data_IF_084223109391
#
_entry.id   IF_084223109391
#
_cell.length_a   1.000
_cell.length_b   1.000
_cell.length_c   1.000
_cell.angle_alpha   90.00
_cell.angle_beta   90.00
_cell.angle_gamma   90.00
#
_symmetry.space_group_name_H-M   'P 1'
#
loop_
_entity.id
_entity.type
_entity.pdbx_description
1 polymer ?
#
# COMPACT_ATOMS: atom_id res chain seq x y z
N UNK A 1 -4.95 4.42 1.04
CA UNK A 1 -4.80 3.61 0.81
C UNK A 1 -5.56 2.50 0.89
N UNK A 2 -6.41 2.45 1.68
CA UNK A 2 -7.73 1.80 1.88
C UNK A 2 -8.57 1.98 0.85
N UNK A 3 -8.61 3.68 0.93
CA UNK A 3 -9.72 4.24 0.41
C UNK A 3 -9.63 3.48 -1.42
N UNK A 4 -8.48 3.72 -1.30
CA UNK A 4 -7.96 3.36 -2.61
C UNK A 4 -8.25 1.72 -3.73
N UNK A 5 -8.57 0.82 -2.66
CA UNK A 5 -8.60 -0.67 -2.57
C UNK A 5 -10.00 -0.36 -2.76
N UNK A 6 -10.56 0.26 -2.17
CA UNK A 6 -12.41 0.34 -1.86
C UNK A 6 -12.58 1.31 -3.53
N UNK A 7 -11.92 2.25 -3.11
CA UNK A 7 -12.28 2.71 -4.84
C UNK A 7 -12.34 2.22 -6.37
N UNK A 8 -10.98 1.13 -6.24
CA UNK A 8 -10.48 -0.13 -7.35
C UNK A 8 -11.67 -1.31 -7.06
N UNK A 9 -12.13 -1.93 -5.99
CA UNK A 9 -13.39 -2.78 -5.94
C UNK A 9 -14.22 -2.06 -6.23
N UNK A 10 -15.08 -0.93 -6.28
CA UNK A 10 -16.06 -0.75 -6.61
C UNK A 10 -15.98 0.00 -7.93
N UNK A 11 -14.69 0.45 -9.13
CA UNK A 11 -15.00 0.40 -10.11
C UNK A 11 -14.90 -0.76 -10.90
N UNK A 12 -14.56 -2.37 -10.29
CA UNK A 12 -14.49 -3.34 -10.99
C UNK A 12 -16.26 -3.64 -11.05
N UNK A 13 -17.36 -3.69 -10.10
CA UNK A 13 -18.31 -3.76 -10.24
C UNK A 13 -18.66 -2.67 -10.98
N UNK A 14 -18.62 -1.12 -11.22
CA UNK A 14 -18.84 -0.96 -12.17
C UNK A 14 -18.75 -1.00 -13.73
N UNK A 15 -17.67 -1.79 -13.71
CA UNK A 15 -17.22 -2.39 -15.23
C UNK A 15 -17.88 -3.53 -15.66
N UNK A 16 -18.43 -4.61 -14.83
CA UNK A 16 -18.98 -5.35 -14.60
C UNK A 16 -20.64 -5.54 -15.31
N UNK A 17 -21.36 -4.41 -14.58
CA UNK A 17 -22.71 -3.95 -14.83
C UNK A 17 -22.22 -2.74 -16.12
N UNK A 18 -21.58 -2.76 -17.02
CA UNK A 18 -21.37 -1.51 -17.65
C UNK A 18 -21.27 -2.79 -18.80
N UNK A 19 -21.12 -3.88 -18.67
CA UNK A 19 -20.63 -5.04 -19.93
C UNK A 19 -22.06 -5.66 -19.68
N UNK A 20 -22.59 -6.32 -18.39
CA UNK A 20 -24.01 -6.89 -18.54
C UNK A 20 -25.41 -5.75 -19.05
N UNK A 21 -24.75 -4.94 -18.81
CA UNK A 21 -26.51 -3.91 -19.23
C UNK A 21 -26.11 -3.78 -21.01
N UNK A 22 -24.98 -3.84 -21.79
CA UNK A 22 -24.78 -3.83 -22.72
C UNK A 22 -24.18 -2.30 -23.34
N UNK A 23 -23.48 -1.44 -22.14
CA UNK A 23 -23.40 -0.15 -22.58
C UNK A 23 -22.40 0.43 -22.80
N UNK A 24 -21.14 -0.37 -22.68
CA UNK A 24 -19.61 -0.53 -22.80
C UNK A 24 -19.36 1.15 -22.96
N UNK A 25 -19.53 1.46 -22.07
CA UNK A 25 -19.36 3.44 -21.68
C UNK A 25 -17.59 3.28 -21.37
N UNK A 26 -17.13 2.10 -20.18
CA UNK A 26 -15.54 2.02 -19.74
C UNK A 26 -14.88 1.09 -20.92
N UNK A 27 -15.75 0.54 -21.87
CA UNK A 27 -14.76 -0.56 -22.76
C UNK A 27 -15.35 -0.37 -24.37
N UNK A 28 -14.31 1.31 -24.98
CA UNK A 28 -14.61 1.30 -26.12
C UNK A 28 -14.42 0.46 -26.91
N UNK A 29 -13.08 -0.28 -26.94
CA UNK A 29 -12.55 -0.83 -27.98
C UNK A 29 -13.69 -2.61 -27.99
N UNK A 30 -14.25 -2.82 -26.32
CA UNK A 30 -15.31 -3.64 -27.05
C UNK A 30 -16.16 -3.31 -27.45
N UNK A 31 -16.62 -2.08 -27.19
CA UNK A 31 -17.77 -1.74 -28.09
C UNK A 31 -17.93 -1.47 -29.70
N UNK A 32 -16.56 -0.85 -29.97
CA UNK A 32 -15.71 -1.33 -31.67
C UNK A 32 -16.15 -2.97 -31.96
N UNK A 33 -15.97 -3.51 -31.50
CA UNK A 33 -15.50 -4.56 -31.51
C UNK A 33 -17.21 -5.59 -32.52
N UNK A 34 -17.79 -5.33 -30.88
CA UNK A 34 -19.45 -5.78 -31.03
C UNK A 34 -20.11 -5.24 -32.03
N UNK A 35 -19.65 -3.64 -32.14
CA UNK A 35 -20.87 -3.01 -33.20
C UNK A 35 -20.42 -3.63 -34.43
N UNK A 36 -18.86 -3.95 -34.69
CA UNK A 36 -18.19 -4.80 -36.14
C UNK A 36 -18.46 -5.85 -35.81
N UNK A 37 -19.21 -7.05 -35.21
CA UNK A 37 -19.82 -8.07 -35.09
C UNK A 37 -21.27 -8.18 -35.63
N UNK A 38 -22.14 -7.78 -35.10
CA UNK A 38 -23.35 -7.14 -35.53
C UNK A 38 -23.56 -6.89 -36.69
N UNK A 39 -22.57 -5.71 -37.71
CA UNK A 39 -22.81 -5.88 -38.70
C UNK A 39 -22.23 -6.72 -39.61
N UNK A 40 -21.79 -7.57 -39.24
CA UNK A 40 -21.48 -9.61 -40.13
C UNK A 40 -22.34 -10.52 -39.77
N UNK A 41 -23.21 -10.16 -38.80
CA UNK A 41 -24.03 -11.35 -38.35
C UNK A 41 -23.52 -12.37 -37.64
N UNK A 42 -22.48 -12.59 -37.27
CA UNK A 42 -21.58 -13.42 -36.48
C UNK A 42 -22.36 -13.98 -35.13
N UNK A 43 -22.46 -15.05 -34.69
CA UNK A 43 -23.34 -15.29 -33.35
C UNK A 43 -22.40 -15.51 -32.83
N UNK A 44 -21.63 -14.69 -32.61
CA UNK A 44 -20.34 -14.43 -31.59
C UNK A 44 -20.48 -13.70 -30.36
N UNK A 45 -21.79 -12.61 -30.26
CA UNK A 45 -21.39 -10.99 -29.48
C UNK A 45 -21.93 -11.43 -27.49
N UNK A 46 -22.67 -12.78 -27.98
CA UNK A 46 -22.77 -13.48 -26.51
C UNK A 46 -21.97 -14.16 -25.83
N UNK A 47 -20.90 -14.95 -26.96
CA UNK A 47 -20.04 -15.65 -26.27
C UNK A 47 -18.62 -14.55 -25.68
N UNK A 48 -18.17 -13.31 -26.66
CA UNK A 48 -17.28 -12.83 -26.14
C UNK A 48 -17.74 -11.86 -25.08
N UNK A 49 -19.08 -11.26 -25.02
CA UNK A 49 -19.33 -10.65 -23.71
C UNK A 49 -19.54 -11.68 -22.56
N UNK A 50 -19.43 -12.88 -22.55
CA UNK A 50 -19.93 -14.06 -21.25
C UNK A 50 -18.25 -14.31 -20.94
N UNK A 51 -17.19 -13.92 -21.87
CA UNK A 51 -15.79 -14.13 -21.29
C UNK A 51 -15.17 -13.37 -20.69
N UNK A 52 -15.38 -11.62 -21.30
CA UNK A 52 -15.23 -10.81 -20.60
C UNK A 52 -15.98 -10.41 -19.28
N UNK A 53 -17.17 -10.91 -19.09
CA UNK A 53 -17.76 -10.76 -17.77
C UNK A 53 -17.13 -11.82 -16.67
N UNK A 54 -16.50 -12.80 -17.54
CA UNK A 54 -16.09 -13.86 -16.30
C UNK A 54 -14.75 -13.69 -15.96
N UNK A 55 -13.43 -12.83 -16.97
CA UNK A 55 -13.00 -12.19 -16.51
C UNK A 55 -12.64 -11.24 -15.46
N UNK A 56 -13.44 -10.60 -15.51
CA UNK A 56 -14.04 -9.45 -14.51
C UNK A 56 -14.62 -9.99 -13.21
N UNK A 57 -15.28 -11.02 -13.33
CA UNK A 57 -16.07 -11.60 -11.88
C UNK A 57 -14.93 -12.65 -11.44
N UNK A 58 -13.67 -13.35 -11.95
CA UNK A 58 -12.37 -14.04 -11.24
C UNK A 58 -11.69 -12.87 -11.18
N UNK A 59 -11.39 -11.36 -11.74
CA UNK A 59 -10.87 -10.23 -11.41
C UNK A 59 -11.37 -9.55 -9.71
N UNK A 60 -12.78 -9.86 -9.82
CA UNK A 60 -13.01 -9.15 -8.49
C UNK A 60 -13.07 -10.09 -7.42
N UNK A 61 -13.60 -11.17 -7.58
CA UNK A 61 -12.97 -13.11 -6.81
C UNK A 61 -11.46 -12.41 -6.22
N UNK A 62 -10.31 -12.70 -6.91
CA UNK A 62 -9.03 -12.46 -6.48
C UNK A 62 -8.82 -11.37 -5.59
N UNK A 63 -9.37 -10.14 -6.40
CA UNK A 63 -8.86 -9.00 -5.69
C UNK A 63 -9.26 -8.62 -4.10
N UNK A 64 -10.75 -9.25 -4.01
CA UNK A 64 -11.52 -9.33 -2.98
C UNK A 64 -10.88 -10.38 -1.97
N UNK A 65 -10.25 -11.81 -2.42
CA UNK A 65 -9.73 -12.64 -1.38
C UNK A 65 -7.99 -11.94 -1.28
N UNK A 66 -7.58 -11.64 -2.35
CA UNK A 66 -6.18 -10.68 -1.51
C UNK A 66 -6.42 -9.30 -0.59
N UNK A 67 -7.43 -8.50 -0.70
CA UNK A 67 -7.44 -7.79 0.39
C UNK A 67 -8.72 -8.11 1.47
N UNK A 68 -8.56 -9.53 1.52
CA UNK A 68 -9.65 -9.64 2.70
C UNK A 68 -8.98 -9.37 3.97
N UNK A 69 -7.68 -9.90 4.47
CA UNK A 69 -7.50 -8.94 5.54
C UNK A 69 -7.78 -7.42 5.71
N UNK A 70 -7.44 -6.42 4.75
CA UNK A 70 -7.71 -5.07 4.92
C UNK A 70 -9.23 -4.68 5.59
N UNK A 71 -10.02 -5.68 4.95
CA UNK A 71 -11.84 -5.79 5.29
C UNK A 71 -11.61 -5.78 6.63
N UNK A 72 -11.20 -6.86 7.14
CA UNK A 72 -11.50 -7.53 8.77
C UNK A 72 -10.99 -6.14 9.48
N UNK A 73 -9.65 -6.11 9.18
CA UNK A 73 -8.83 -5.08 9.70
C UNK A 73 -9.16 -3.23 9.94
N UNK A 74 -10.87 -2.65 8.88
CA UNK A 74 -10.47 -2.19 8.35
C UNK A 74 -10.85 -0.63 8.93
N UNK A 75 -11.75 -1.16 10.18
CA UNK A 75 -12.04 -0.07 11.35
C UNK A 75 -10.72 0.27 12.33
N UNK A 76 -9.79 -1.15 12.41
CA UNK A 76 -8.71 -1.33 13.48
C UNK A 76 -7.23 0.20 12.62
N UNK A 77 -7.51 -0.18 11.02
CA UNK A 77 -6.86 1.03 10.70
C UNK A 77 -6.77 2.40 10.61
N UNK A 78 -8.13 2.64 10.96
CA UNK A 78 -9.35 4.28 10.58
C UNK A 78 -8.33 4.33 12.10
N UNK A 79 -8.07 3.53 13.18
CA UNK A 79 -7.48 4.27 14.50
C UNK A 79 -6.35 5.25 14.00
N UNK A 80 -5.59 4.82 13.45
CA UNK A 80 -4.27 5.52 13.12
C UNK A 80 -4.57 7.10 13.22
N UNK A 81 -5.82 7.37 12.26
CA UNK A 81 -5.95 8.64 11.87
C UNK A 81 -6.90 9.36 12.95
N UNK A 82 -7.84 8.14 13.66
CA UNK A 82 -9.23 8.90 14.08
C UNK A 82 -9.42 7.79 15.38
N UNK A 83 -8.19 8.09 16.21
CA UNK A 83 -8.44 7.55 17.56
C UNK A 83 -9.32 8.50 18.54
N UNK A 84 -9.70 9.43 18.31
CA UNK A 84 -10.80 10.62 18.52
C UNK A 84 -12.44 9.66 18.70
N UNK A 85 -12.67 8.84 17.85
CA UNK A 85 -13.70 8.74 17.22
C UNK A 85 -14.11 7.56 17.33
N UNK A 86 -12.94 6.51 17.10
CA UNK A 86 -13.09 5.27 17.11
C UNK A 86 -13.46 4.58 18.29
N UNK A 87 -14.53 3.43 18.38
CA UNK A 87 -15.38 2.67 19.38
C UNK A 87 -14.35 1.78 19.54
N UNK A 88 -14.28 1.04 20.64
CA UNK A 88 -13.19 0.02 20.71
C UNK A 88 -14.10 -0.79 20.63
N UNK A 89 -15.83 -1.13 20.49
CA UNK A 89 -16.25 -2.41 20.15
C UNK A 89 -15.89 -3.45 18.82
N UNK A 90 -15.54 -1.90 18.28
CA UNK A 90 -15.48 -1.87 16.23
C UNK A 90 -14.03 -2.27 16.36
N UNK A 91 -13.08 -2.55 16.75
CA UNK A 91 -11.77 -2.74 16.74
C UNK A 91 -11.52 -4.04 16.61
N UNK A 92 -11.05 -4.88 15.21
CA UNK A 92 -10.54 -6.07 15.34
C UNK A 92 -9.42 -6.02 16.02
N UNK A 93 -8.76 -6.51 17.35
CA UNK A 93 -7.57 -6.84 17.89
C UNK A 93 -7.02 -8.24 17.69
N UNK A 94 -8.04 -9.04 17.13
CA UNK A 94 -7.25 -10.65 16.99
C UNK A 94 -6.02 -11.09 16.79
N UNK A 95 -5.11 -10.34 15.78
CA UNK A 95 -4.21 -10.69 15.39
C UNK A 95 -2.92 -9.36 16.26
N UNK A 96 -3.61 -8.75 17.48
CA UNK A 96 -2.37 -8.58 18.33
C UNK A 96 -2.69 -9.17 19.91
N UNK A 97 -2.09 -10.56 19.74
CA UNK A 97 -2.40 -11.15 21.25
C UNK A 97 -1.28 -10.37 22.05
N UNK A 98 -0.22 -9.52 21.60
CA UNK A 98 0.77 -9.41 22.51
C UNK A 98 0.09 -7.54 23.01
N UNK A 99 -0.88 -7.51 22.74
CA UNK A 99 -1.88 -6.08 22.96
C UNK A 99 -2.40 -6.35 24.57
N UNK A 100 -2.13 -5.56 25.74
CA UNK A 100 -2.40 -5.70 26.99
C UNK A 100 -4.44 -5.33 26.62
N UNK A 101 -5.55 -5.64 26.29
CA UNK A 101 -6.33 -5.44 26.03
C UNK A 101 -6.98 -4.46 26.86
N UNK A 102 -7.09 -5.12 28.14
CA UNK A 102 -7.58 -4.37 28.98
C UNK A 102 -7.37 -2.87 29.08
N UNK A 103 -5.57 -2.92 29.47
CA UNK A 103 -5.43 -1.24 29.68
C UNK A 103 -5.20 -0.62 28.57
N UNK A 104 -5.40 -1.20 27.31
CA UNK A 104 -5.87 0.16 25.50
C UNK A 104 -7.04 0.33 26.04
N UNK A 105 -8.25 -0.20 25.94
CA UNK A 105 -9.70 -0.42 26.51
C UNK A 105 -9.73 1.06 27.38
N UNK A 106 -8.64 1.05 28.64
CA UNK A 106 -9.01 2.00 29.69
C UNK A 106 -7.99 3.60 28.78
N UNK A 107 -6.79 3.26 28.32
CA UNK A 107 -5.97 4.35 27.56
C UNK A 107 -7.02 5.04 26.49
N UNK A 108 -7.85 4.27 25.57
CA UNK A 108 -8.62 5.06 24.74
C UNK A 108 -9.25 5.70 25.13
N UNK A 109 -10.16 5.55 26.31
CA UNK A 109 -11.25 6.64 27.14
C UNK A 109 -10.42 7.43 27.77
N UNK A 110 -9.45 7.39 28.31
CA UNK A 110 -8.55 8.73 28.59
C UNK A 110 -8.33 9.19 27.86
N UNK A 111 -7.77 8.78 26.33
CA UNK A 111 -7.31 9.80 25.57
C UNK A 111 -8.65 10.35 24.78
N UNK A 112 -10.04 10.03 24.61
CA UNK A 112 -11.20 10.39 23.83
C UNK A 112 -11.68 11.20 25.10
N UNK A 113 -11.40 11.08 26.15
CA UNK A 113 -11.71 12.33 27.35
C UNK A 113 -10.92 13.86 27.25
N UNK A 114 -9.48 13.80 26.81
CA UNK A 114 -8.38 14.49 26.47
C UNK A 114 -8.65 15.07 24.98
N UNK A 115 -9.32 17.16 25.56
CA UNK A 115 -8.91 17.94 24.51
C UNK A 115 -7.67 18.33 23.66
N UNK A 116 -6.92 18.16 24.16
CA UNK A 116 -5.41 18.39 24.04
C UNK A 116 -5.06 17.08 22.97
N UNK A 117 -5.34 16.00 23.37
CA UNK A 117 -4.78 14.84 22.27
C UNK A 117 -5.62 15.08 21.19
N UNK A 118 -6.80 14.98 21.45
CA UNK A 118 -8.15 15.21 20.11
C UNK A 118 -7.90 16.12 19.49
N UNK A 119 -7.59 17.40 19.84
CA UNK A 119 -7.27 18.51 18.65
C UNK A 119 -5.76 18.37 18.14
N UNK A 120 -4.94 17.80 18.88
CA UNK A 120 -3.47 17.41 18.00
C UNK A 120 -4.08 16.57 16.92
N UNK A 121 -4.67 15.37 16.66
CA UNK A 121 -5.27 14.59 16.26
C UNK A 121 -5.59 15.08 15.19
N UNK A 122 -7.14 16.27 15.23
CA UNK A 122 -7.81 16.89 14.35
C UNK A 122 -6.50 18.08 13.31
N UNK A 123 -5.49 18.53 14.06
CA UNK A 123 -4.66 19.31 13.64
C UNK A 123 -3.51 18.45 12.39
N UNK A 124 -3.25 17.50 13.02
CA UNK A 124 -3.17 16.24 12.24
C UNK A 124 -3.00 16.28 11.15
N UNK A 125 -4.47 15.66 11.27
CA UNK A 125 -5.52 15.38 9.96
C UNK A 125 -5.80 16.57 8.62
N UNK A 126 -6.04 17.75 9.48
CA UNK A 126 -5.69 19.58 8.12
C UNK A 126 -4.40 19.34 7.34
N UNK A 127 -3.40 19.09 8.36
CA UNK A 127 -1.96 18.93 7.89
C UNK A 127 -1.30 18.06 6.63
N UNK A 128 -2.36 17.03 6.82
CA UNK A 128 -2.03 15.75 5.97
C UNK A 128 -3.15 15.94 4.64
N UNK A 129 -4.07 16.79 5.01
CA UNK A 129 -5.18 17.54 4.07
C UNK A 129 -4.10 18.55 2.96
N UNK A 130 -3.74 19.66 3.67
CA UNK A 130 -2.91 20.33 2.91
C UNK A 130 -1.95 19.62 1.93
N UNK A 131 -0.91 18.35 2.74
CA UNK A 131 0.25 17.97 1.48
C UNK A 131 -0.61 17.19 0.84
N UNK A 132 -1.37 16.47 0.78
CA UNK A 132 -1.85 15.43 -0.42
C UNK A 132 -2.48 17.02 -1.21
N UNK A 133 -2.96 17.96 -1.27
CA UNK A 133 -3.60 19.03 -2.04
C UNK A 133 -2.15 20.05 -2.42
N UNK A 134 -1.09 19.70 -1.66
CA UNK A 134 0.21 20.77 -2.21
C UNK A 134 0.86 19.32 -3.30
N UNK A 135 0.58 17.66 -3.21
CA UNK A 135 0.84 17.23 -4.19
C UNK A 135 0.44 16.92 -5.06
N UNK A 136 -0.73 17.42 -5.40
CA UNK A 136 -1.73 16.99 -6.52
C UNK A 136 -1.13 18.15 -7.53
N UNK A 137 -1.05 19.69 -6.85
CA UNK A 137 -0.92 21.20 -7.32
C UNK A 137 0.70 21.20 -7.74
N UNK A 138 1.94 20.60 -7.02
CA UNK A 138 3.50 21.56 -6.95
C UNK A 138 4.40 20.52 -6.87
N UNK A 139 4.32 19.21 -7.44
CA UNK A 139 5.24 18.38 -7.51
C UNK A 139 6.26 18.04 -6.35
N UNK A 140 5.89 18.44 -5.64
CA UNK A 140 7.02 18.90 -4.18
C UNK A 140 6.17 17.50 -2.93
N UNK A 141 6.87 16.42 -3.09
CA UNK A 141 6.64 15.71 -2.36
C UNK A 141 6.84 15.71 -1.07
N UNK A 142 6.11 16.12 0.20
CA UNK A 142 5.91 16.52 1.43
C UNK A 142 5.31 14.47 2.06
N UNK A 143 6.47 14.34 2.67
CA UNK A 143 6.43 12.86 3.51
C UNK A 143 4.96 12.62 5.03
N UNK A 144 3.98 12.97 4.36
CA UNK A 144 2.79 12.05 5.03
C UNK A 144 2.97 11.37 6.41
N UNK A 145 3.54 10.20 5.99
CA UNK A 145 4.07 9.23 7.09
C UNK A 145 4.67 9.73 8.03
N UNK A 146 5.71 10.51 7.71
CA UNK A 146 6.96 10.97 9.23
C UNK A 146 5.71 11.66 9.85
N UNK A 147 4.83 13.00 9.32
CA UNK A 147 3.83 13.55 10.21
C UNK A 147 2.88 13.09 11.12
N UNK A 148 2.20 11.83 10.88
CA UNK A 148 1.15 10.53 11.51
C UNK A 148 2.46 10.11 12.37
N UNK A 149 3.92 9.50 12.14
CA UNK A 149 4.74 8.84 13.12
C UNK A 149 4.98 9.64 14.33
N UNK A 150 5.43 11.27 14.01
CA UNK A 150 5.72 12.03 14.94
C UNK A 150 4.75 12.54 16.02
N UNK A 151 3.18 12.53 15.48
CA UNK A 151 2.25 12.98 16.32
C UNK A 151 2.14 11.88 17.11
N UNK A 152 1.92 10.62 17.00
CA UNK A 152 1.73 8.88 18.02
C UNK A 152 3.00 9.32 18.72
N UNK A 153 4.30 9.35 18.40
CA UNK A 153 5.64 9.30 19.38
C UNK A 153 5.37 10.34 20.53
N UNK A 154 4.72 11.73 20.09
CA UNK A 154 4.51 12.75 21.23
C UNK A 154 3.24 12.46 22.10
N UNK A 155 2.69 11.34 21.93
CA UNK A 155 1.98 11.19 23.13
C UNK A 155 2.41 10.68 24.26
N UNK A 156 2.36 11.12 25.43
CA UNK A 156 3.11 10.46 26.95
C UNK A 156 2.84 8.94 26.73
N UNK A 157 3.31 8.36 28.02
CA UNK A 157 3.71 7.00 28.13
C UNK A 157 2.65 6.81 28.74
N UNK A 158 1.79 7.20 28.97
CA UNK A 158 0.28 6.79 29.61
C UNK A 158 -0.34 6.18 28.94
N UNK A 159 0.21 6.45 27.13
CA UNK A 159 -0.60 6.23 26.47
C UNK A 159 -0.09 4.85 25.37
N UNK A 160 0.71 4.12 26.21
CA UNK A 160 1.72 3.17 26.06
C UNK A 160 1.12 1.99 24.77
N UNK A 161 -0.17 1.38 25.17
CA UNK A 161 -0.57 0.53 24.37
C UNK A 161 -1.34 1.01 23.36
N UNK A 162 -1.74 2.06 23.27
CA UNK A 162 -2.16 2.49 22.14
C UNK A 162 -1.10 3.19 20.89
N UNK A 163 -0.05 3.31 21.49
CA UNK A 163 0.92 3.74 20.78
C UNK A 163 1.68 2.33 20.12
N UNK A 164 1.98 1.11 21.16
CA UNK A 164 2.31 -0.19 20.55
C UNK A 164 1.21 -0.56 19.43
N UNK A 165 0.11 -0.57 19.15
CA UNK A 165 -0.86 -0.36 17.81
C UNK A 165 -0.83 0.01 17.13
N UNK A 166 -0.42 1.13 17.14
CA UNK A 166 -0.27 2.88 16.02
C UNK A 166 1.06 2.43 15.08
N UNK A 167 2.24 2.07 16.19
CA UNK A 167 3.43 1.28 15.43
C UNK A 167 3.74 0.16 15.05
N UNK A 168 2.86 -0.64 15.44
CA UNK A 168 2.85 -2.26 14.52
C UNK A 168 2.14 -1.59 13.25
N UNK A 169 0.72 -1.05 13.34
CA UNK A 169 -0.16 -1.08 12.31
C UNK A 169 0.80 0.00 10.82
N UNK A 170 1.57 1.22 11.47
CA UNK A 170 2.29 1.86 10.62
C UNK A 170 3.64 0.82 9.77
N UNK A 171 3.93 -0.04 10.64
CA UNK A 171 4.92 -0.74 10.31
C UNK A 171 4.34 -1.69 9.07
N UNK A 172 3.50 -2.30 8.98
CA UNK A 172 2.61 -2.59 8.13
C UNK A 172 2.95 -2.10 6.41
N UNK A 173 2.23 -0.81 6.35
CA UNK A 173 2.84 -0.34 5.61
C UNK A 173 3.93 0.14 4.86
N UNK A 174 5.04 0.44 5.47
CA UNK A 174 6.14 1.20 5.96
C UNK A 174 7.30 -0.10 5.07
N UNK A 175 6.84 -1.32 5.84
CA UNK A 175 7.64 -2.85 5.31
C UNK A 175 7.23 -3.05 3.91
N UNK A 176 6.27 -2.79 3.47
CA UNK A 176 5.28 -3.42 2.30
C UNK A 176 6.12 -2.38 0.80
N UNK A 177 6.41 -0.58 1.71
CA UNK A 177 7.29 0.11 0.79
C UNK A 177 8.23 -0.50 0.18
N UNK A 178 9.19 -0.61 1.91
CA UNK A 178 10.45 -1.14 2.01
C UNK A 178 10.84 -2.21 0.92
N UNK A 179 9.75 -3.73 0.99
CA UNK A 179 10.10 -4.53 0.25
C UNK A 179 9.68 -4.26 -1.22
N UNK A 180 8.96 -3.38 -1.84
CA UNK A 180 9.03 -3.33 -2.90
C UNK A 180 10.21 -2.43 -3.48
N UNK A 181 10.46 -1.62 -2.92
CA UNK A 181 11.68 -1.06 -3.55
C UNK A 181 13.04 -1.83 -3.37
N UNK A 182 12.97 -2.96 -2.53
CA UNK A 182 13.87 -3.67 -2.36
C UNK A 182 13.83 -5.00 -3.77
N UNK A 183 12.79 -5.39 -4.13
CA UNK A 183 12.68 -6.05 -4.93
C UNK A 183 12.68 -5.43 -6.20
N UNK A 184 12.33 -4.09 -6.43
CA UNK A 184 12.76 -3.48 -7.78
C UNK A 184 13.92 -2.69 -7.79
N UNK A 185 14.96 -2.76 -7.26
CA UNK A 185 16.39 -2.69 -6.91
C UNK A 185 16.84 -4.34 -7.31
N UNK A 186 16.53 -5.02 -6.54
CA UNK A 186 16.84 -6.67 -7.27
C UNK A 186 16.53 -6.83 -8.42
N UNK A 187 16.04 -6.80 -9.24
CA UNK A 187 15.12 -6.72 -10.59
C UNK A 187 16.31 -6.05 -11.11
N UNK A 188 17.03 -5.41 -11.38
CA UNK A 188 17.97 -4.45 -12.02
C UNK A 188 19.25 -4.43 -11.15
N UNK A 189 19.52 -5.59 -10.61
CA UNK A 189 20.50 -6.48 -10.32
C UNK A 189 20.60 -7.88 -10.89
N UNK A 190 19.65 -8.61 -10.63
CA UNK A 190 19.35 -9.98 -11.46
C UNK A 190 18.44 -9.26 -12.74
N UNK A 191 19.20 -8.66 -13.55
CA UNK A 191 18.84 -8.58 -15.26
C UNK A 191 19.04 -9.64 -16.13
N UNK A 192 18.58 -9.70 -17.10
CA UNK A 192 18.55 -10.57 -18.38
C UNK A 192 20.12 -10.92 -18.94
N UNK A 193 21.00 -9.34 -18.63
CA UNK A 193 22.35 -9.52 -18.89
C UNK A 193 23.39 -9.50 -17.90
N UNK A 194 22.91 -10.08 -16.91
CA UNK A 194 23.31 -10.35 -15.43
C UNK A 194 23.10 -11.67 -14.30
N UNK A 195 22.88 -12.80 -15.58
CA UNK A 195 22.19 -13.65 -15.36
C UNK A 195 23.63 -14.87 -14.43
N UNK A 196 24.80 -14.81 -14.15
CA UNK A 196 25.59 -15.08 -13.61
C UNK A 196 26.00 -15.33 -12.34
N UNK A 197 25.16 -14.15 -11.91
CA UNK A 197 25.56 -13.57 -10.34
C UNK A 197 24.99 -14.98 -9.50
N UNK A 198 25.83 -15.33 -8.56
CA UNK A 198 25.32 -16.39 -7.35
C UNK A 198 24.73 -15.26 -6.37
N UNK A 199 23.87 -16.43 -5.55
CA UNK A 199 23.13 -15.70 -4.59
C UNK A 199 24.13 -14.80 -3.56
N UNK A 200 25.11 -15.24 -3.43
CA UNK A 200 26.18 -14.05 -2.27
C UNK A 200 26.22 -13.12 -3.06
N UNK A 201 26.92 -13.30 -4.47
CA UNK A 201 27.08 -11.73 -4.83
C UNK A 201 25.90 -11.21 -5.20
N UNK A 202 24.76 -11.42 -5.62
CA UNK A 202 23.57 -10.84 -5.53
C UNK A 202 23.17 -10.26 -3.71
N UNK A 203 23.50 -10.73 -3.09
CA UNK A 203 22.90 -10.47 -1.78
C UNK A 203 23.85 -9.83 -1.18
N UNK A 204 25.05 -9.16 -1.51
CA UNK A 204 26.35 -8.26 -1.50
C UNK A 204 25.91 -7.49 -1.94
N UNK A 205 25.57 -6.93 -3.78
CA UNK A 205 25.06 -5.96 -4.33
C UNK A 205 23.92 -5.10 -3.82
N UNK A 206 23.16 -6.15 -3.74
CA UNK A 206 21.62 -5.68 -2.69
C UNK A 206 22.46 -4.59 -1.65
N UNK A 207 22.44 -5.15 -0.48
CA UNK A 207 23.55 -4.49 0.60
C UNK A 207 23.59 -3.49 0.28
N UNK A 208 25.09 -3.07 -0.61
CA UNK A 208 25.53 -2.26 -1.30
C UNK A 208 24.77 -1.16 -1.99
N UNK A 209 23.79 -1.64 -2.82
CA UNK A 209 22.85 -0.54 -2.84
C UNK A 209 21.85 -0.31 -2.43
N UNK A 210 21.57 -0.34 -1.26
CA UNK A 210 20.45 -0.03 -0.07
C UNK A 210 20.91 0.70 1.04
N UNK A 211 22.61 0.23 1.49
CA UNK A 211 22.76 1.10 1.95
C UNK A 211 23.78 2.20 1.63
N UNK A 212 24.19 3.58 2.64
CA UNK A 212 24.85 4.79 2.50
C UNK A 212 26.22 4.24 2.52
N UNK A 213 26.96 2.68 2.21
CA UNK A 213 28.38 2.63 2.28
C UNK A 213 29.06 2.85 1.45
N UNK A 214 29.38 4.16 1.15
CA UNK A 214 30.60 4.44 0.41
C UNK A 214 31.99 4.03 0.57
N UNK A 215 32.17 2.67 -0.12
CA UNK A 215 33.40 2.05 -0.39
C UNK A 215 34.52 2.97 -0.95
N UNK A 216 35.68 2.41 -0.05
CA UNK A 216 36.74 3.10 0.11
C UNK A 216 37.49 2.69 -1.62
N UNK A 217 37.09 3.43 -2.91
CA UNK A 217 37.20 2.77 -4.01
C UNK A 217 38.97 2.64 -4.60
N UNK A 218 39.56 4.13 -3.60
CA UNK A 218 41.27 4.35 -3.50
C UNK A 218 42.30 3.41 -3.10
N UNK A 219 41.65 2.46 -1.81
CA UNK A 219 42.55 1.84 -1.51
C UNK A 219 42.01 0.17 -1.79
N UNK A 220 40.67 0.15 -2.16
CA UNK A 220 40.41 -1.28 -3.23
C UNK A 220 41.09 -0.93 -4.38
N UNK A 221 41.38 -0.18 -5.37
CA UNK A 221 42.28 0.10 -6.55
C UNK A 221 43.53 -0.28 -6.47
N UNK A 222 43.82 0.29 -5.22
CA UNK A 222 45.50 0.36 -5.12
C UNK A 222 45.98 -0.97 -4.36
N UNK A 223 45.41 -2.20 -4.15
CA UNK A 223 45.32 -3.58 -3.63
C UNK A 223 44.64 -4.27 -5.15
N UNK A 224 44.02 -3.66 -6.29
CA UNK A 224 44.13 -4.65 -7.32
C UNK A 224 45.14 -4.48 -8.24
N UNK A 225 45.74 -6.17 -8.41
CA UNK A 225 46.88 -5.85 -8.99
C UNK A 225 46.27 -6.07 -10.57
N UNK A 226 46.54 -5.09 -11.06
CA UNK A 226 46.61 -4.92 -13.03
C UNK A 226 47.06 -6.26 -13.54
N UNK A 227 45.93 -7.31 -14.03
CA UNK A 227 46.36 -8.26 -15.04
C UNK A 227 46.86 -7.31 -15.90
N UNK A 228 47.98 -7.33 -16.43
CA UNK A 228 48.33 -7.46 -18.05
C UNK A 228 47.90 -8.10 -18.98
N UNK A 229 46.97 -7.52 -19.92
CA UNK A 229 46.55 -8.12 -21.41
C UNK A 229 47.84 -8.36 -21.72
N UNK A 230 47.84 -9.62 -22.07
CA UNK A 230 48.72 -10.99 -23.03
C UNK A 230 48.58 -10.00 -24.71
#
# INVERSE_FOLDING_TARGET
MIDLIRAFDAKLHVFRNDIITRNYKYFPNLKKNINDLDIHEIPGEETVTEEFISVIVSSINEFSARFSQFKELSETLKFIMYPDVTSFDKLNLSQFDWLEIEEFEMQLIDFQSSSIWIQKFIETRKELELIETERLTSNISKNANNKILETWNSLPDTFNCLKKLARAILTIFSSTYACESLFSKMNNIKDSLRNRLTDDSSSACILLKVTSYNPNISYLSSNLQQQKSH
#
